data_IF_409342815885
#
_entry.id   IF_409342815885
#
_cell.length_a   1.000
_cell.length_b   1.000
_cell.length_c   1.000
_cell.angle_alpha   90.00
_cell.angle_beta   90.00
_cell.angle_gamma   90.00
#
_symmetry.space_group_name_H-M   'P 1'
#
loop_
_entity.id
_entity.type
_entity.pdbx_description
1 polymer ?
#
# COMPACT_ATOMS: atom_id res chain seq x y z
N UNK A 1 26.97 11.56 11.88
CA UNK A 1 26.69 12.42 13.00
C UNK A 1 25.72 11.61 14.30
N UNK A 2 26.95 10.06 14.14
CA UNK A 2 26.36 9.06 15.78
C UNK A 2 26.64 9.52 16.40
N UNK A 3 27.87 10.22 16.36
CA UNK A 3 28.97 10.52 17.71
C UNK A 3 28.56 12.46 17.93
N UNK A 4 27.59 12.86 17.94
CA UNK A 4 27.47 14.09 18.79
C UNK A 4 26.87 13.66 20.10
N UNK A 5 27.74 14.03 21.17
CA UNK A 5 27.44 13.92 22.70
C UNK A 5 26.17 14.45 23.24
N UNK A 6 25.71 15.44 22.66
CA UNK A 6 24.43 15.99 23.19
C UNK A 6 23.43 15.52 22.75
N UNK A 7 23.20 15.00 21.41
CA UNK A 7 21.77 13.48 21.12
C UNK A 7 21.76 12.57 22.17
N UNK A 8 22.82 12.35 22.90
CA UNK A 8 22.81 10.51 23.44
C UNK A 8 22.04 10.84 24.86
N UNK A 9 22.00 12.18 25.43
CA UNK A 9 21.38 12.24 26.88
C UNK A 9 19.97 13.06 26.61
N UNK A 10 19.38 13.44 25.48
CA UNK A 10 17.97 13.62 25.11
C UNK A 10 16.88 12.69 26.07
N UNK A 11 16.57 13.36 26.81
CA UNK A 11 15.04 12.47 27.04
C UNK A 11 14.65 11.86 25.65
N UNK A 12 13.98 10.61 25.87
CA UNK A 12 12.98 10.66 24.56
C UNK A 12 11.69 11.45 24.25
N UNK A 13 11.41 11.92 23.48
CA UNK A 13 10.72 12.66 22.91
C UNK A 13 9.69 12.38 23.22
N UNK A 14 8.44 12.71 24.40
CA UNK A 14 7.12 12.31 24.55
C UNK A 14 6.00 12.47 23.32
N UNK A 15 5.80 11.46 22.89
CA UNK A 15 4.92 11.53 21.65
C UNK A 15 3.54 12.00 21.84
N UNK A 16 3.65 13.49 21.08
CA UNK A 16 1.86 13.80 21.50
C UNK A 16 0.46 13.52 20.99
N UNK A 17 -0.28 13.74 21.85
CA UNK A 17 -1.95 13.28 22.16
C UNK A 17 -1.76 11.23 22.57
N UNK A 18 -1.06 11.15 23.44
CA UNK A 18 -1.13 9.89 24.48
C UNK A 18 -1.05 8.65 23.36
N UNK A 19 -0.05 8.81 22.12
CA UNK A 19 0.63 7.50 21.49
C UNK A 19 1.41 7.02 22.15
N UNK A 20 1.50 5.74 22.46
CA UNK A 20 2.31 4.74 23.19
C UNK A 20 3.96 5.17 21.93
N UNK A 21 4.71 5.18 22.93
CA UNK A 21 5.97 5.31 22.54
C UNK A 21 6.92 4.29 21.53
N UNK A 22 7.23 4.05 20.34
CA UNK A 22 7.59 3.37 19.57
C UNK A 22 9.07 2.74 20.27
N UNK A 23 9.07 1.05 20.24
CA UNK A 23 10.36 0.79 21.09
C UNK A 23 11.41 1.20 19.98
N UNK A 24 12.84 1.57 20.68
CA UNK A 24 13.68 1.69 19.80
C UNK A 24 13.90 0.51 19.02
N UNK A 25 14.72 0.70 17.72
CA UNK A 25 15.10 -0.38 17.24
C UNK A 25 16.30 -0.86 17.31
N UNK A 26 16.62 -2.16 17.43
CA UNK A 26 17.30 -3.09 17.39
C UNK A 26 18.75 -2.43 16.75
N UNK A 27 20.13 -2.74 17.05
CA UNK A 27 20.81 -2.13 16.23
C UNK A 27 20.84 -3.09 14.82
N UNK A 28 21.35 -2.70 13.86
CA UNK A 28 21.26 -3.34 12.43
C UNK A 28 22.05 -4.33 12.60
N UNK A 29 21.81 -5.74 12.30
CA UNK A 29 23.01 -6.69 12.09
C UNK A 29 22.53 -7.45 10.78
N UNK A 30 23.35 -8.36 10.33
CA UNK A 30 22.61 -9.44 9.03
C UNK A 30 21.00 -9.95 8.89
N UNK A 31 21.09 -10.31 10.54
CA UNK A 31 19.86 -10.70 11.04
C UNK A 31 18.40 -10.00 11.23
N UNK A 32 19.18 -8.68 11.08
CA UNK A 32 17.77 -7.45 11.42
C UNK A 32 17.95 -6.74 9.92
N UNK A 33 17.85 -7.18 9.20
CA UNK A 33 18.07 -6.36 7.56
C UNK A 33 16.44 -6.56 7.15
N UNK A 34 15.85 -5.62 6.84
CA UNK A 34 14.21 -5.75 6.39
C UNK A 34 14.20 -6.37 5.49
N UNK A 35 12.76 -6.97 5.79
CA UNK A 35 12.47 -8.29 4.74
C UNK A 35 11.12 -8.07 4.40
N UNK A 36 10.52 -8.36 2.89
CA UNK A 36 9.14 -8.35 2.64
C UNK A 36 8.38 -9.57 3.53
N UNK A 37 7.31 -9.38 4.29
CA UNK A 37 6.87 -10.62 4.67
C UNK A 37 5.39 -11.08 3.86
N UNK A 38 5.01 -10.20 3.85
CA UNK A 38 3.83 -10.55 2.91
C UNK A 38 3.31 -9.09 2.48
N UNK A 39 2.20 -9.35 1.52
CA UNK A 39 1.49 -8.65 0.43
C UNK A 39 0.13 -8.61 0.61
N UNK A 40 -0.53 -7.46 1.07
CA UNK A 40 -2.29 -7.13 0.74
C UNK A 40 -2.56 -6.20 -0.27
N UNK A 41 -3.40 -7.34 -0.88
CA UNK A 41 -4.15 -6.02 -2.20
C UNK A 41 -5.89 -6.37 -1.79
N UNK A 42 -5.91 -5.04 -2.08
CA UNK A 42 -7.43 -4.43 -1.12
C UNK A 42 -7.75 -3.70 -2.80
N UNK A 43 -9.31 -4.62 -2.72
CA UNK A 43 -10.22 -3.40 -3.76
C UNK A 43 -11.32 -3.49 -3.22
N UNK A 44 -11.68 -2.13 -3.49
CA UNK A 44 -13.09 -1.75 -3.08
C UNK A 44 -14.22 -1.86 -3.62
N UNK A 45 -15.02 -2.12 -3.84
CA UNK A 45 -15.72 -2.16 -4.99
C UNK A 45 -17.50 -1.72 -5.08
N UNK A 46 -17.72 -0.26 -5.04
CA UNK A 46 -18.77 0.35 -4.61
C UNK A 46 -19.98 -0.04 -5.03
N UNK A 47 -19.98 -0.54 -6.39
CA UNK A 47 -20.91 -0.81 -7.54
C UNK A 47 -21.74 -2.32 -6.75
N UNK A 48 -20.67 -3.47 -6.25
CA UNK A 48 -21.32 -4.54 -5.39
C UNK A 48 -22.44 -4.14 -4.46
N UNK A 49 -22.48 -3.26 -3.90
CA UNK A 49 -24.02 -2.97 -3.55
C UNK A 49 -25.20 -2.81 -4.40
N UNK A 50 -25.05 -2.33 -5.08
CA UNK A 50 -26.32 -2.88 -6.66
C UNK A 50 -26.37 -3.35 -7.15
N UNK A 51 -25.08 -4.65 -7.92
CA UNK A 51 -24.95 -5.56 -8.75
C UNK A 51 -23.84 -6.08 -7.93
N UNK A 52 -23.93 -7.33 -7.70
CA UNK A 52 -22.92 -8.64 -7.11
C UNK A 52 -21.85 -9.25 -8.07
N UNK A 53 -22.19 -8.95 -9.70
CA UNK A 53 -21.82 -9.79 -10.59
C UNK A 53 -20.48 -8.61 -10.68
N UNK A 54 -20.67 -7.24 -10.30
CA UNK A 54 -18.90 -6.49 -10.48
C UNK A 54 -18.04 -6.92 -9.30
N UNK A 55 -18.69 -7.37 -8.27
CA UNK A 55 -17.64 -8.34 -6.88
C UNK A 55 -17.19 -8.86 -7.35
N UNK A 56 -17.67 -10.33 -8.54
CA UNK A 56 -17.24 -11.56 -9.42
C UNK A 56 -15.62 -10.88 -10.16
N UNK A 57 -16.06 -9.65 -10.67
CA UNK A 57 -15.53 -8.91 -11.39
C UNK A 57 -14.18 -8.98 -11.20
N UNK A 58 -13.97 -7.94 -9.80
CA UNK A 58 -13.35 -8.22 -9.44
C UNK A 58 -12.04 -9.30 -8.41
N UNK A 59 -12.59 -10.60 -8.01
CA UNK A 59 -12.60 -11.36 -7.34
C UNK A 59 -11.72 -11.97 -8.24
N UNK A 60 -12.25 -12.56 -9.76
CA UNK A 60 -11.58 -12.97 -10.38
C UNK A 60 -10.12 -12.23 -11.50
N UNK A 61 -10.34 -11.06 -11.28
CA UNK A 61 -9.11 -10.27 -11.24
C UNK A 61 -8.09 -10.40 -10.70
N UNK A 62 -7.64 -10.12 -9.58
CA UNK A 62 -7.34 -10.33 -8.29
C UNK A 62 -6.50 -12.00 -8.29
N UNK A 63 -7.48 -12.93 -8.22
CA UNK A 63 -7.22 -13.96 -8.50
C UNK A 63 -6.45 -14.38 -9.91
N UNK A 64 -6.43 -13.82 -10.89
CA UNK A 64 -5.51 -14.02 -11.92
C UNK A 64 -4.35 -13.57 -11.83
N UNK A 65 -4.13 -11.98 -11.26
CA UNK A 65 -2.99 -11.67 -11.23
C UNK A 65 -2.19 -12.21 -9.99
N UNK A 66 -2.70 -12.82 -9.18
CA UNK A 66 -2.12 -13.21 -7.75
C UNK A 66 -1.68 -14.50 -7.42
N UNK A 67 -2.51 -15.35 -8.58
CA UNK A 67 -2.80 -16.91 -8.57
C UNK A 67 -3.35 -17.09 -6.98
N UNK A 68 -3.63 -16.84 -6.35
CA UNK A 68 -4.33 -17.03 -4.66
C UNK A 68 -5.94 -16.53 -4.95
N UNK A 69 -6.45 -16.96 -3.53
CA UNK A 69 -7.80 -17.24 -3.89
C UNK A 69 -8.46 -16.17 -2.76
N UNK A 70 -8.77 -14.73 -3.59
CA UNK A 70 -9.27 -13.55 -2.66
C UNK A 70 -10.03 -14.09 -2.29
N UNK A 71 -10.15 -12.87 -1.10
CA UNK A 71 -11.17 -13.07 0.33
C UNK A 71 -12.52 -11.90 0.31
N UNK A 72 -13.65 -12.26 0.70
CA UNK A 72 -14.57 -11.00 0.20
C UNK A 72 -14.93 -10.33 1.57
N UNK A 73 -14.63 -8.70 1.56
CA UNK A 73 -14.66 -7.92 2.51
C UNK A 73 -16.20 -7.47 2.32
N UNK A 74 -16.56 -7.74 3.96
CA UNK A 74 -18.14 -7.67 4.22
C UNK A 74 -18.20 -6.05 4.91
N UNK A 75 -19.18 -5.02 4.92
CA UNK A 75 -18.93 -4.25 5.57
C UNK A 75 -19.33 -4.29 7.01
N UNK A 76 -18.63 -3.57 7.79
CA UNK A 76 -19.22 -3.96 9.23
C UNK A 76 -20.37 -3.00 10.00
N UNK A 77 -20.61 -1.79 9.72
CA UNK A 77 -21.42 -1.25 9.66
C UNK A 77 -22.13 -1.12 8.53
N UNK A 78 -23.64 0.16 9.15
CA UNK A 78 -24.63 0.40 7.87
C UNK A 78 -24.23 1.95 7.82
N UNK A 79 -25.09 2.45 6.57
CA UNK A 79 -25.05 3.56 6.20
C UNK A 79 -25.69 3.71 5.44
N UNK A 80 -27.00 4.52 6.30
CA UNK A 80 -28.41 4.91 5.44
C UNK A 80 -28.26 5.87 4.44
N UNK A 81 -27.50 6.61 4.29
CA UNK A 81 -27.02 7.38 2.97
C UNK A 81 -26.26 6.53 1.56
N UNK A 82 -25.56 5.51 2.01
CA UNK A 82 -25.14 4.90 0.63
C UNK A 82 -25.47 3.93 0.57
N UNK A 83 -26.94 3.66 0.71
CA UNK A 83 -27.49 2.36 0.83
C UNK A 83 -26.83 1.04 1.38
N UNK A 84 -25.83 1.77 2.25
CA UNK A 84 -24.97 0.40 2.85
C UNK A 84 -25.45 0.00 3.92
N UNK A 85 -25.86 -1.52 4.18
CA UNK A 85 -25.84 -2.22 5.50
C UNK A 85 -25.12 -3.07 6.03
N UNK A 86 -25.42 -3.69 7.45
CA UNK A 86 -24.26 -4.62 7.43
C UNK A 86 -24.06 -5.67 7.24
N UNK A 87 -23.00 -6.66 7.20
CA UNK A 87 -23.16 -7.92 6.15
C UNK A 87 -23.04 -8.01 4.57
N UNK A 88 -23.05 -6.54 4.45
CA UNK A 88 -23.09 -6.41 2.82
C UNK A 88 -21.53 -6.62 1.92
N UNK A 89 -21.16 -7.42 1.19
CA UNK A 89 -19.70 -7.70 0.39
C UNK A 89 -19.82 -6.66 -0.35
N UNK A 90 -18.47 -5.50 0.04
CA UNK A 90 -18.37 -4.51 -0.26
C UNK A 90 -16.72 -4.50 -1.33
N UNK A 91 -16.48 -5.40 -1.03
CA UNK A 91 -14.94 -5.56 -1.70
C UNK A 91 -14.53 -6.65 -1.73
N UNK A 92 -12.69 -7.11 -2.09
CA UNK A 92 -12.08 -8.18 -1.58
C UNK A 92 -10.59 -8.01 -1.13
N UNK A 93 -9.83 -8.88 -0.49
CA UNK A 93 -8.77 -8.88 -0.24
C UNK A 93 -7.90 -10.23 -0.72
N UNK A 94 -6.49 -9.85 -1.37
CA UNK A 94 -5.99 -11.12 -1.25
C UNK A 94 -4.49 -10.59 -0.19
N UNK A 95 -3.85 -11.48 0.29
CA UNK A 95 -2.78 -11.60 0.83
C UNK A 95 -1.95 -12.29 0.37
N UNK A 96 -0.75 -12.51 -0.23
CA UNK A 96 0.21 -13.18 -0.96
C UNK A 96 1.60 -13.58 0.44
N UNK A 97 2.12 -14.41 -0.01
CA UNK A 97 3.47 -14.75 0.46
C UNK A 97 4.68 -15.78 -0.39
N UNK A 98 5.44 -15.73 0.45
CA UNK A 98 6.42 -16.21 -0.29
C UNK A 98 6.80 -15.96 -1.98
N UNK A 99 6.97 -17.17 -2.79
CA UNK A 99 7.38 -16.71 -4.00
C UNK A 99 6.46 -16.03 -4.78
N UNK A 100 5.24 -16.19 -4.78
CA UNK A 100 3.98 -15.60 -5.63
C UNK A 100 4.23 -13.87 -5.32
N UNK A 101 4.42 -13.62 -4.31
CA UNK A 101 5.02 -12.11 -3.63
C UNK A 101 5.68 -11.32 -4.68
N UNK A 102 6.78 -11.97 -4.40
CA UNK A 102 8.43 -11.62 -5.41
C UNK A 102 7.95 -11.44 -7.10
N UNK A 103 6.97 -12.74 -7.13
CA UNK A 103 6.19 -12.49 -8.96
C UNK A 103 5.45 -11.33 -9.02
N UNK A 104 4.52 -11.19 -7.81
CA UNK A 104 3.76 -9.84 -8.26
C UNK A 104 4.48 -8.64 -8.36
N UNK A 105 5.83 -8.71 -7.62
CA UNK A 105 6.42 -7.31 -7.50
C UNK A 105 7.29 -7.03 -8.64
N UNK A 106 7.87 -8.09 -9.12
CA UNK A 106 7.91 -7.82 -10.23
C UNK A 106 7.39 -7.83 -11.88
N UNK A 107 6.13 -7.94 -11.74
CA UNK A 107 4.90 -7.72 -12.99
C UNK A 107 4.27 -5.92 -12.53
N UNK A 108 4.32 -5.80 -11.04
CA UNK A 108 3.97 -4.42 -10.90
C UNK A 108 4.92 -3.54 -11.18
N UNK A 109 6.30 -3.58 -10.89
CA UNK A 109 7.34 -2.97 -10.95
C UNK A 109 8.24 -2.89 -12.58
N UNK A 110 7.96 -3.80 -13.03
CA UNK A 110 8.18 -3.82 -14.69
C UNK A 110 7.90 -3.90 -15.64
N UNK A 111 6.35 -3.98 -15.19
CA UNK A 111 5.14 -3.98 -16.71
C UNK A 111 3.65 -2.82 -15.95
N UNK A 112 3.67 -2.58 -15.00
CA UNK A 112 2.61 -1.93 -14.50
C UNK A 112 3.10 -0.57 -14.36
N UNK A 113 3.82 -0.44 -13.70
CA UNK A 113 4.43 1.21 -13.17
C UNK A 113 5.03 2.05 -14.12
N UNK A 114 5.62 1.55 -15.20
CA UNK A 114 6.31 2.25 -16.45
C UNK A 114 5.18 2.35 -17.45
N UNK A 115 3.58 1.99 -17.45
CA UNK A 115 2.92 1.96 -18.58
C UNK A 115 1.62 3.02 -17.87
N UNK A 116 1.83 3.17 -16.42
CA UNK A 116 1.24 4.17 -16.10
C UNK A 116 1.39 5.83 -16.37
N UNK A 117 0.80 6.16 -16.65
CA UNK A 117 1.11 7.71 -17.68
C UNK A 117 1.43 8.85 -16.68
N UNK A 118 0.10 8.86 -15.29
CA UNK A 118 -0.37 9.70 -14.40
C UNK A 118 0.37 9.78 -12.96
N UNK A 119 1.10 8.57 -12.94
CA UNK A 119 1.41 8.42 -11.30
C UNK A 119 3.37 8.75 -11.42
N UNK A 120 3.11 9.65 -10.40
CA UNK A 120 4.55 9.67 -9.96
C UNK A 120 5.31 9.38 -8.79
N UNK A 121 5.26 8.31 -8.36
CA UNK A 121 5.71 7.34 -7.62
C UNK A 121 5.18 7.59 -6.43
N UNK A 122 5.40 6.32 -5.12
CA UNK A 122 5.04 6.62 -3.78
C UNK A 122 5.41 7.53 -2.98
N UNK A 123 4.34 8.74 -2.59
CA UNK A 123 4.75 9.71 -1.53
C UNK A 123 5.29 8.92 -0.59
N UNK A 124 6.61 10.22 0.27
CA UNK A 124 7.14 9.81 1.20
C UNK A 124 6.52 9.95 2.70
N UNK A 125 5.37 9.64 2.64
CA UNK A 125 4.46 10.27 3.90
C UNK A 125 3.69 8.78 4.03
N UNK A 126 4.04 7.70 3.02
CA UNK A 126 2.37 6.67 3.21
C UNK A 126 3.55 5.48 3.96
N UNK A 127 4.01 5.38 4.63
CA UNK A 127 4.39 4.70 5.91
C UNK A 127 2.96 4.67 7.33
N UNK A 128 3.05 3.88 7.44
CA UNK A 128 2.34 3.98 9.01
C UNK A 128 3.03 3.92 10.16
N UNK A 129 4.29 4.26 10.18
CA UNK A 129 5.59 4.56 11.40
C UNK A 129 5.57 3.22 12.03
N UNK A 130 5.41 2.02 11.12
CA UNK A 130 5.63 0.50 11.52
C UNK A 130 6.46 0.16 11.02
N UNK A 131 7.04 0.74 9.64
CA UNK A 131 7.80 -0.44 8.32
C UNK A 131 6.87 -0.66 7.39
N UNK A 132 5.59 -0.25 7.68
CA UNK A 132 4.57 -1.13 6.53
C UNK A 132 4.39 0.26 5.49
N UNK A 133 4.22 0.13 3.79
CA UNK A 133 4.18 0.69 3.34
C UNK A 133 2.88 0.74 2.44
N UNK A 134 1.66 1.67 2.14
CA UNK A 134 0.83 1.61 1.39
C UNK A 134 1.06 2.38 0.49
N UNK A 135 -0.03 1.70 -0.47
CA UNK A 135 -0.25 2.54 -2.24
C UNK A 135 -1.11 2.13 -2.85
N UNK A 136 -2.01 3.35 -3.45
CA UNK A 136 -2.90 3.26 -4.29
C UNK A 136 -2.57 3.18 -5.65
N UNK A 137 -3.42 2.64 -6.22
CA UNK A 137 -3.65 2.62 -7.56
C UNK A 137 -4.92 3.12 -8.25
N UNK A 138 -5.29 3.52 -9.20
CA UNK A 138 -6.52 3.90 -10.42
C UNK A 138 -6.87 2.64 -10.65
N UNK A 139 -8.18 3.07 -10.99
CA UNK A 139 -9.02 1.67 -12.11
C UNK A 139 -8.13 0.98 -13.31
N UNK A 140 -7.26 1.78 -13.80
CA UNK A 140 -6.72 1.45 -15.43
C UNK A 140 -5.26 0.80 -14.99
N UNK A 141 -5.00 1.08 -13.82
CA UNK A 141 -3.54 0.13 -13.08
C UNK A 141 -4.21 -1.39 -13.39
N UNK A 142 -5.25 -2.00 -12.93
CA UNK A 142 -5.49 -3.27 -12.73
C UNK A 142 -5.91 -4.15 -14.44
N UNK A 143 -6.05 -3.21 -15.53
CA UNK A 143 -5.82 -3.12 -16.60
C UNK A 143 -4.92 -3.82 -17.44
N UNK A 144 -3.58 -2.91 -16.64
CA UNK A 144 -2.00 -3.47 -17.43
C UNK A 144 -1.44 -4.41 -16.90
N UNK A 145 -2.14 -5.72 -16.18
CA UNK A 145 -1.49 -6.91 -16.07
C UNK A 145 -2.08 -7.78 -17.05
N UNK A 146 -0.78 -7.98 -17.38
CA UNK A 146 -1.02 -9.09 -18.21
C UNK A 146 -1.87 -10.21 -18.38
N UNK A 147 -2.26 -10.47 -17.10
CA UNK A 147 -3.39 -11.83 -17.04
C UNK A 147 -4.88 -11.30 -17.68
N UNK A 148 -4.94 -9.81 -17.01
CA UNK A 148 -6.27 -9.21 -17.43
C UNK A 148 -6.20 -8.29 -18.76
N UNK A 149 -5.11 -7.88 -19.40
CA UNK A 149 -5.09 -7.40 -20.57
C UNK A 149 -5.84 -8.58 -21.32
N UNK A 150 -5.32 -9.68 -21.13
CA UNK A 150 -5.70 -10.43 -22.60
C UNK A 150 -7.45 -10.96 -22.53
N UNK A 151 -7.44 -10.76 -21.33
CA UNK A 151 -8.97 -11.36 -21.12
C UNK A 151 -9.76 -9.68 -20.86
N UNK A 152 -9.73 -8.81 -21.26
CA UNK A 152 -10.25 -7.23 -20.33
C UNK A 152 -11.64 -7.35 -20.51
N UNK A 153 -12.47 -8.19 -21.83
CA UNK A 153 -13.64 -8.10 -21.79
C UNK A 153 -14.56 -8.63 -20.86
N UNK A 154 -13.66 -10.04 -20.55
CA UNK A 154 -14.36 -10.63 -19.23
C UNK A 154 -14.90 -10.30 -17.93
N UNK A 155 -14.23 -9.27 -17.97
CA UNK A 155 -13.72 -8.02 -16.32
C UNK A 155 -15.05 -7.11 -16.77
N UNK A 156 -16.15 -7.03 -16.76
CA UNK A 156 -17.58 -5.82 -17.19
C UNK A 156 -17.02 -4.49 -16.37
N UNK A 157 -16.48 -4.36 -14.57
CA UNK A 157 -15.89 -3.68 -14.14
C UNK A 157 -13.99 -3.65 -13.69
N UNK A 158 -13.58 -2.80 -13.70
CA UNK A 158 -12.07 -2.66 -13.43
C UNK A 158 -12.21 -1.11 -12.63
N UNK A 159 -12.19 -2.00 -11.27
CA UNK A 159 -11.87 -0.53 -9.76
C UNK A 159 -10.51 -0.28 -9.52
N UNK A 160 -10.37 0.80 -9.24
CA UNK A 160 -8.87 1.02 -8.56
C UNK A 160 -8.29 0.23 -7.10
N UNK A 161 -7.14 -0.49 -6.87
CA UNK A 161 -6.85 -1.50 -5.88
C UNK A 161 -5.66 -0.52 -4.99
N UNK A 162 -5.65 -1.02 -4.12
CA UNK A 162 -4.57 -0.63 -2.96
C UNK A 162 -3.80 -1.93 -2.51
N UNK A 163 -2.47 -1.54 -2.90
CA UNK A 163 -1.33 -2.54 -1.99
C UNK A 163 -0.63 -2.36 -0.83
N UNK A 164 -0.80 -3.02 0.08
CA UNK A 164 0.20 -2.86 1.21
C UNK A 164 1.16 -3.83 1.25
N UNK A 165 2.86 -3.38 1.57
CA UNK A 165 3.50 -3.84 1.69
C UNK A 165 4.09 -3.86 3.11
N UNK A 166 3.81 -5.50 3.79
CA UNK A 166 4.40 -5.78 5.14
C UNK A 166 5.09 -5.97 5.20
N UNK A 167 6.39 -5.76 6.13
CA UNK A 167 7.75 -5.83 6.13
C UNK A 167 8.31 -5.68 7.40
N UNK A 168 9.41 -6.47 8.01
CA UNK A 168 9.71 -6.82 9.20
C UNK A 168 10.62 -5.71 9.51
N UNK A 169 10.61 -4.72 8.93
CA UNK A 169 11.84 -2.73 8.75
C UNK A 169 10.23 -2.65 10.46
N UNK A 170 11.38 -2.11 11.21
CA UNK A 170 11.39 -1.27 12.65
C UNK A 170 10.57 0.24 11.96
N UNK A 171 11.33 0.94 11.32
CA UNK A 171 11.19 2.35 10.67
C UNK A 171 9.92 2.40 9.23
N UNK A 172 10.09 3.43 8.68
CA UNK A 172 9.28 3.58 7.27
C UNK A 172 10.36 4.08 6.29
N UNK A 173 11.28 4.23 7.21
CA UNK A 173 12.85 4.94 6.46
C UNK A 173 13.70 3.55 6.05
N UNK A 174 13.18 2.37 6.78
CA UNK A 174 14.14 1.17 6.18
C UNK A 174 13.28 0.46 5.40
N UNK A 175 11.82 0.47 5.22
CA UNK A 175 10.78 0.00 4.58
C UNK A 175 11.20 1.00 3.26
N UNK A 176 11.51 1.95 3.13
CA UNK A 176 11.76 2.51 1.69
C UNK A 176 12.75 2.71 0.98
N UNK A 177 13.68 2.06 1.71
CA UNK A 177 14.87 1.76 1.39
C UNK A 177 14.98 0.44 0.92
N UNK A 178 14.20 -0.55 1.73
CA UNK A 178 14.29 -2.12 1.17
C UNK A 178 13.01 -2.03 -0.29
N UNK A 179 11.68 -1.14 -0.04
CA UNK A 179 11.48 -0.88 -1.69
C UNK A 179 12.00 -0.08 -2.90
N UNK A 180 13.05 0.97 -2.49
CA UNK A 180 13.60 1.47 -3.53
C UNK A 180 14.69 0.45 -3.70
N UNK A 181 14.55 -0.55 -2.98
CA UNK A 181 15.45 -1.82 -3.87
C UNK A 181 15.08 -2.63 -4.92
N UNK A 182 13.71 -2.63 -4.79
CA UNK A 182 12.74 -3.34 -5.50
C UNK A 182 13.00 -2.35 -6.36
N UNK A 183 13.32 -1.37 -7.08
CA UNK A 183 13.01 -0.06 -7.69
C UNK A 183 11.62 0.67 -8.24
N UNK A 184 10.75 0.46 -6.85
CA UNK A 184 9.73 1.63 -6.76
C UNK A 184 9.85 2.78 -6.87
N UNK A 185 9.57 3.81 -6.85
CA UNK A 185 10.19 5.02 -7.14
C UNK A 185 9.08 6.05 -5.62
N UNK A 186 9.90 6.77 -5.39
CA UNK A 186 9.66 7.61 -4.61
C UNK A 186 9.52 8.71 -4.64
N UNK A 187 8.30 9.19 -4.34
CA UNK A 187 8.25 10.88 -4.71
C UNK A 187 8.05 11.85 -3.48
N UNK A 188 9.04 12.70 -3.91
CA UNK A 188 9.60 13.78 -2.62
C UNK A 188 8.33 14.88 -3.21
N UNK A 189 7.63 15.13 -2.25
CA UNK A 189 6.58 16.26 -2.63
C UNK A 189 7.32 17.76 -2.21
N UNK A 190 8.03 18.35 -3.53
CA UNK A 190 8.60 19.36 -2.84
C UNK A 190 7.70 19.88 -1.72
N UNK A 191 8.28 19.86 -0.66
CA UNK A 191 7.17 21.21 0.75
C UNK A 191 7.16 22.43 0.09
N UNK A 192 6.21 22.67 0.02
CA UNK A 192 5.28 24.24 -0.40
C UNK A 192 6.15 24.97 0.53
N UNK A 193 7.16 25.99 0.07
CA UNK A 193 7.88 26.48 1.31
C UNK A 193 7.06 27.37 1.14
N UNK A 194 6.39 27.48 3.14
CA UNK A 194 5.57 28.80 3.33
C UNK A 194 6.30 30.10 3.54
N UNK A 195 5.97 30.83 2.31
CA UNK A 195 6.72 32.21 2.18
C UNK A 195 6.16 32.99 3.40
N UNK A 196 7.26 32.79 4.53
CA UNK A 196 7.16 33.47 5.82
C UNK A 196 7.43 34.53 4.99
N UNK A 197 6.37 35.49 4.99
CA UNK A 197 6.12 37.50 4.54
C UNK A 197 6.75 37.88 5.80
N UNK A 198 8.09 38.20 6.13
CA UNK A 198 9.14 39.24 7.02
C UNK A 198 8.33 39.93 6.36
N UNK A 199 7.56 40.66 7.47
CA UNK A 199 7.15 42.18 7.93
C UNK A 199 8.22 42.91 8.20
N UNK A 200 8.77 43.68 7.28
CA UNK A 200 9.50 44.91 7.29
C UNK A 200 9.15 45.87 8.48
#
# INVERSE_FOLDING_TARGET
DVDNPFKKNRPPIKPRGGKKTQPVPPPQSHETIPRLDEIYIHCMIKQAIHNKQHLLSGLMALQCITSERPNVVYSKTGVANWKLRAGMPIGCVVNIKGPPMYTFVDKLVEIVLPRLKEWYGVPLSSGDGNGNIAMGFPSSALSLFPEVEGNYDSFPLMTGFDVIFNTTAYTDHEARALLSGFQIPFNEKKRKRRNIRVME
#
